data_IF_947388234854
#
_entry.id   IF_947388234854
#
_cell.length_a   1.000
_cell.length_b   1.000
_cell.length_c   1.000
_cell.angle_alpha   90.00
_cell.angle_beta   90.00
_cell.angle_gamma   90.00
#
_symmetry.space_group_name_H-M   'P 1'
#
loop_
_entity.id
_entity.type
_entity.pdbx_description
1 polymer ?
#
# COMPACT_ATOMS: atom_id res chain seq x y z
N UNK A 1 11.56 3.94 8.57
CA UNK A 1 10.46 4.60 7.68
C UNK A 1 8.83 3.67 8.34
N UNK A 2 7.93 4.39 8.00
CA UNK A 2 6.51 3.91 7.93
C UNK A 2 6.21 3.93 6.81
N UNK A 3 5.88 2.55 6.24
CA UNK A 3 5.42 2.20 5.10
C UNK A 3 3.82 1.83 5.15
N UNK A 4 3.10 2.85 4.06
CA UNK A 4 1.87 2.47 3.80
C UNK A 4 1.30 1.77 2.90
N UNK A 5 1.04 0.69 3.16
CA UNK A 5 0.54 -0.28 1.83
C UNK A 5 -1.20 -0.76 1.93
N UNK A 6 -1.18 0.06 0.47
CA UNK A 6 -2.47 -0.22 -0.30
C UNK A 6 -2.73 -1.77 -0.66
N UNK A 7 -3.92 -2.57 -0.21
CA UNK A 7 -3.70 -4.28 -0.83
C UNK A 7 -5.28 -4.89 -0.46
N UNK A 8 -5.71 -5.48 -0.96
CA UNK A 8 -6.88 -6.35 -1.12
C UNK A 8 -7.17 -7.13 0.17
N UNK A 9 -8.64 -6.93 0.38
CA UNK A 9 -8.71 -7.76 1.83
C UNK A 9 -9.08 -9.01 1.41
N UNK A 10 -9.06 -9.66 -0.39
CA UNK A 10 -9.52 -11.03 -0.53
C UNK A 10 -7.88 -11.57 -0.52
N UNK A 11 -8.08 -12.88 -1.08
CA UNK A 11 -6.77 -13.46 -1.55
C UNK A 11 -5.91 -13.61 -2.38
N UNK A 12 -7.29 -13.55 -3.76
CA UNK A 12 -7.10 -13.50 -4.94
C UNK A 12 -7.13 -14.58 -5.44
N UNK A 13 -6.92 -14.87 -6.71
CA UNK A 13 -6.97 -16.79 -7.34
C UNK A 13 -5.34 -16.92 -7.82
N UNK A 14 -4.39 -15.66 -7.84
CA UNK A 14 -2.96 -15.93 -7.89
C UNK A 14 -2.22 -16.61 -6.85
N UNK A 15 -1.88 -17.94 -6.83
CA UNK A 15 -1.03 -18.58 -5.17
C UNK A 15 -0.11 -17.53 -4.77
N UNK A 16 0.53 -17.51 -5.97
CA UNK A 16 1.80 -16.46 -5.48
C UNK A 16 1.96 -15.27 -4.47
N UNK A 17 0.58 -14.87 -5.01
CA UNK A 17 0.29 -13.33 -3.71
C UNK A 17 0.45 -13.23 -2.32
N UNK A 18 -0.22 -14.74 -1.85
CA UNK A 18 0.18 -15.18 -0.49
C UNK A 18 1.83 -14.95 0.19
N UNK A 19 2.31 -15.58 -0.62
CA UNK A 19 3.95 -15.55 -0.24
C UNK A 19 4.45 -14.52 -0.60
N UNK A 20 4.19 -14.03 -1.52
CA UNK A 20 4.76 -11.98 -2.08
C UNK A 20 4.35 -11.22 -0.94
N UNK A 21 3.23 -11.46 -0.11
CA UNK A 21 2.83 -10.79 0.77
C UNK A 21 3.63 -10.72 2.29
N UNK A 22 3.80 -12.27 2.27
CA UNK A 22 4.15 -12.55 3.47
C UNK A 22 5.58 -12.01 3.28
N UNK A 23 6.56 -11.94 2.88
CA UNK A 23 7.68 -11.41 2.57
C UNK A 23 7.65 -10.15 2.06
N UNK A 24 7.14 -9.17 1.75
CA UNK A 24 7.10 -8.14 2.21
C UNK A 24 6.70 -7.84 3.37
N UNK A 25 5.96 -8.12 3.97
CA UNK A 25 5.57 -8.12 6.03
C UNK A 25 6.80 -8.34 6.59
N UNK A 26 7.20 -9.75 6.45
CA UNK A 26 8.46 -10.01 6.90
C UNK A 26 9.98 -8.86 6.41
N UNK A 27 9.81 -8.76 5.07
CA UNK A 27 10.66 -7.60 5.29
C UNK A 27 11.25 -5.98 5.63
N UNK A 28 9.56 -5.52 5.64
CA UNK A 28 9.25 -4.28 6.42
C UNK A 28 10.03 -4.32 8.29
N UNK A 29 9.46 -5.47 8.84
CA UNK A 29 9.92 -5.87 9.89
C UNK A 29 11.35 -6.20 10.35
N UNK A 30 12.21 -6.96 9.33
CA UNK A 30 14.07 -7.33 9.65
C UNK A 30 14.11 -5.77 8.67
N UNK A 31 13.74 -5.33 8.32
CA UNK A 31 14.51 -3.84 7.44
C UNK A 31 14.61 -2.66 8.55
N UNK A 32 13.79 -2.54 9.80
CA UNK A 32 13.58 -1.52 10.75
C UNK A 32 12.45 -1.05 10.82
N UNK A 33 12.01 -0.99 9.54
CA UNK A 33 10.62 -0.37 9.16
C UNK A 33 9.29 -0.70 10.06
N UNK A 34 7.85 0.37 10.02
CA UNK A 34 6.85 0.47 10.50
C UNK A 34 5.68 -0.01 9.08
N UNK A 35 4.75 -0.62 9.52
CA UNK A 35 3.58 -0.73 8.46
C UNK A 35 1.84 -0.13 8.84
N UNK A 36 2.07 0.36 7.89
CA UNK A 36 0.74 1.30 7.93
C UNK A 36 -0.19 0.91 6.98
N UNK A 37 -1.66 0.12 7.48
CA UNK A 37 -2.21 -0.22 6.83
C UNK A 37 -4.19 -0.32 6.80
N UNK A 38 -4.80 -1.28 6.33
CA UNK A 38 -5.97 -0.81 6.34
C UNK A 38 -6.57 -1.51 7.95
N UNK A 39 -6.03 -2.58 8.30
CA UNK A 39 -6.42 -2.95 10.14
C UNK A 39 -7.15 -4.10 9.83
N UNK A 40 -7.73 -4.38 8.40
CA UNK A 40 -8.53 -5.81 8.67
C UNK A 40 -7.56 -7.29 8.68
N UNK A 41 -8.29 -7.99 9.37
CA UNK A 41 -7.44 -9.18 9.47
C UNK A 41 -7.80 -10.24 8.37
N UNK A 42 -8.37 -10.24 7.14
CA UNK A 42 -8.79 -10.87 6.29
C UNK A 42 -8.01 -10.63 4.80
N UNK A 43 -7.59 -11.91 4.42
CA UNK A 43 -6.98 -11.77 2.99
C UNK A 43 -6.11 -11.43 3.20
N UNK A 44 -5.02 -11.07 1.94
CA UNK A 44 -3.93 -10.89 1.94
C UNK A 44 -3.70 -9.39 3.41
N UNK A 45 -4.42 -8.47 3.52
CA UNK A 45 -4.48 -7.37 4.54
C UNK A 45 -3.99 -8.33 5.62
N UNK A 46 -4.47 -9.46 5.99
CA UNK A 46 -4.05 -10.09 7.35
C UNK A 46 -2.44 -10.59 7.25
N UNK A 47 -2.31 -11.29 6.26
CA UNK A 47 -1.39 -12.13 5.45
C UNK A 47 0.15 -10.66 5.89
N UNK A 48 -0.13 -10.09 5.86
CA UNK A 48 0.99 -8.73 5.53
C UNK A 48 1.12 -8.59 6.58
N UNK A 49 -0.11 -8.22 7.62
CA UNK A 49 0.27 -8.06 9.38
C UNK A 49 1.10 -8.79 10.26
N UNK A 50 0.25 -9.71 9.87
CA UNK A 50 0.90 -10.80 10.66
C UNK A 50 2.38 -10.73 10.28
N UNK A 51 2.85 -11.16 9.49
CA UNK A 51 4.72 -11.66 8.87
C UNK A 51 4.73 -10.53 9.60
N UNK A 52 4.29 -9.22 9.67
CA UNK A 52 5.14 -7.85 9.55
C UNK A 52 5.41 -7.79 11.36
N UNK A 53 4.16 -8.45 11.82
CA UNK A 53 4.00 -8.57 13.33
C UNK A 53 5.33 -9.60 13.73
N UNK A 54 5.26 -10.93 13.04
CA UNK A 54 5.75 -11.93 13.64
C UNK A 54 7.68 -11.56 13.39
N UNK A 55 7.92 -10.52 12.66
CA UNK A 55 9.39 -10.46 11.72
C UNK A 55 9.27 -8.68 12.79
N UNK A 56 8.80 -8.47 13.90
CA UNK A 56 9.03 -7.45 14.82
C UNK A 56 8.74 -6.04 14.17
N UNK A 57 7.95 -5.72 13.01
CA UNK A 57 7.64 -4.10 13.05
C UNK A 57 6.59 -3.89 13.98
N UNK A 58 6.54 -2.58 14.16
CA UNK A 58 5.36 -1.94 14.23
C UNK A 58 4.34 -1.59 13.31
N UNK A 59 3.11 -2.14 13.40
CA UNK A 59 2.06 -2.69 12.91
C UNK A 59 1.02 -1.71 13.28
N UNK A 60 0.37 -0.64 12.45
CA UNK A 60 -1.01 0.44 12.83
C UNK A 60 -1.69 -0.10 11.53
N UNK A 61 -2.81 -0.25 12.09
CA UNK A 61 -4.09 -0.50 11.58
C UNK A 61 -5.16 0.92 11.74
N UNK A 62 -5.05 1.22 10.49
CA UNK A 62 -6.26 2.36 10.21
C UNK A 62 -7.78 2.03 9.59
N UNK A 63 -8.85 2.09 10.67
CA UNK A 63 -9.79 1.15 9.87
C UNK A 63 -11.18 2.57 10.72
N UNK A 64 -11.90 2.22 9.67
CA UNK A 64 -13.29 3.07 9.91
C UNK A 64 -14.13 2.16 10.72
N UNK A 65 -14.78 3.03 11.66
CA UNK A 65 -16.00 2.67 12.68
C UNK A 65 -16.57 1.23 12.21
N UNK A 66 -17.08 1.38 11.24
CA UNK A 66 -18.62 0.17 10.62
C UNK A 66 -17.61 -0.72 10.35
N UNK A 67 -16.26 -0.60 10.40
CA UNK A 67 -15.49 -2.02 9.84
C UNK A 67 -15.86 -2.64 11.20
N UNK A 68 -15.06 -1.82 12.13
CA UNK A 68 -14.40 -2.07 13.65
C UNK A 68 -15.97 -2.62 13.91
N UNK A 69 -17.03 -2.15 13.83
CA UNK A 69 -18.56 -2.77 14.47
C UNK A 69 -18.53 -4.27 13.85
N UNK A 70 -18.19 -4.45 12.67
CA UNK A 70 -18.52 -5.91 11.71
C UNK A 70 -17.47 -6.56 12.26
N UNK A 71 -16.21 -6.54 13.31
CA UNK A 71 -15.39 -7.45 14.04
C UNK A 71 -13.97 -7.69 12.92
N UNK A 72 -13.76 -6.98 11.80
CA UNK A 72 -12.58 -7.33 10.73
C UNK A 72 -11.20 -6.63 11.05
N UNK A 73 -11.51 -5.92 12.07
CA UNK A 73 -10.16 -5.64 12.72
C UNK A 73 -8.94 -6.79 12.88
N UNK A 74 -7.51 -6.61 12.71
CA UNK A 74 -6.88 -7.54 13.52
C UNK A 74 -6.49 -7.76 15.06
N UNK A 75 -6.73 -8.35 15.60
CA UNK A 75 -6.15 -8.34 17.28
C UNK A 75 -4.14 -8.50 17.07
N UNK A 76 -4.19 -7.91 18.46
CA UNK A 76 -2.49 -7.99 18.52
C UNK A 76 -1.91 -7.07 17.85
N UNK A 77 -2.85 -5.84 17.40
CA UNK A 77 -1.58 -4.55 16.33
C UNK A 77 -0.97 -4.01 17.30
N UNK A 78 -0.23 -3.04 16.57
CA UNK A 78 0.53 -2.25 17.84
C UNK A 78 -0.10 -1.25 18.10
N UNK A 79 -0.64 -0.85 17.07
CA UNK A 79 -1.78 0.54 16.99
C UNK A 79 -3.06 0.18 16.08
N UNK A 80 -4.15 0.35 16.26
CA UNK A 80 -5.50 0.35 16.10
C UNK A 80 -6.07 2.22 15.67
N UNK A 81 -6.32 2.59 14.91
CA UNK A 81 -6.77 3.99 14.74
C UNK A 81 -8.43 4.04 13.92
N UNK A 82 -9.40 4.13 14.95
CA UNK A 82 -10.31 4.44 14.48
C UNK A 82 -11.27 5.57 14.23
N UNK A 83 -11.38 5.29 12.63
CA UNK A 83 -11.88 6.95 12.03
C UNK A 83 -13.59 6.98 12.00
N UNK A 84 -14.27 7.68 12.02
CA UNK A 84 -15.89 7.91 11.58
C UNK A 84 -15.73 7.08 10.00
N UNK A 85 -15.09 7.75 8.94
CA UNK A 85 -15.53 7.21 8.11
C UNK A 85 -14.08 6.61 6.69
N UNK A 86 -14.93 6.95 5.50
CA UNK A 86 -13.30 6.24 4.50
C UNK A 86 -12.79 7.56 4.31
N UNK A 87 -12.79 8.42 4.20
CA UNK A 87 -12.06 9.55 3.94
C UNK A 87 -11.21 10.15 5.31
N UNK A 88 -11.87 10.55 6.11
CA UNK A 88 -10.43 10.27 7.75
C UNK A 88 -9.85 9.19 7.55
N UNK A 89 -10.22 8.30 6.91
CA UNK A 89 -9.21 6.70 7.05
C UNK A 89 -7.66 7.07 6.30
N UNK A 90 -8.38 7.44 4.52
CA UNK A 90 -7.49 7.78 4.06
C UNK A 90 -6.40 8.65 4.23
N UNK A 91 -7.19 10.00 5.10
CA UNK A 91 -6.56 10.80 5.21
C UNK A 91 -5.39 10.75 5.96
N UNK A 92 -5.67 10.09 7.41
CA UNK A 92 -4.56 9.13 8.43
C UNK A 92 -3.65 8.47 8.03
N UNK A 93 -4.21 7.66 6.81
CA UNK A 93 -2.94 6.67 6.76
C UNK A 93 -1.73 7.45 5.22
N UNK A 94 -2.52 8.47 5.06
CA UNK A 94 -1.74 9.44 4.38
C UNK A 94 -0.64 9.58 5.14
N UNK A 95 -1.44 11.05 6.08
CA UNK A 95 -0.21 11.59 7.39
C UNK A 95 0.76 10.72 7.65
N UNK A 96 0.84 9.25 8.06
CA UNK A 96 1.42 8.81 8.71
C UNK A 96 2.73 7.99 7.68
N UNK A 97 2.44 7.85 6.47
CA UNK A 97 3.06 7.40 5.66
C UNK A 97 4.32 7.81 5.54
N UNK A 98 4.98 7.54 5.37
CA UNK A 98 6.91 8.32 4.70
C UNK A 98 6.74 7.67 2.77
N UNK A 99 6.44 6.50 2.79
CA UNK A 99 6.31 5.33 1.71
C UNK A 99 4.87 5.06 1.32
N UNK A 100 4.82 4.98 0.21
CA UNK A 100 3.17 4.40 -0.69
C UNK A 100 3.05 3.37 -1.32
N UNK A 101 3.05 2.06 -1.05
CA UNK A 101 2.95 0.69 -2.08
C UNK A 101 1.84 0.04 -2.05
N UNK A 102 0.90 0.21 -3.45
CA UNK A 102 0.02 -0.51 -3.84
C UNK A 102 0.77 -2.32 -4.04
N UNK A 103 -0.23 -2.81 -3.37
CA UNK A 103 0.42 -4.31 -3.52
C UNK A 103 -1.53 -4.96 -4.54
N UNK A 104 -0.81 -5.74 -5.08
CA UNK A 104 -2.40 -6.29 -5.76
C UNK A 104 -3.58 -6.53 -5.02
N UNK A 105 -4.76 -5.89 -5.25
CA UNK A 105 -6.03 -5.61 -4.83
C UNK A 105 -7.03 -4.90 -5.23
N UNK A 106 -8.05 -4.62 -4.95
CA UNK A 106 -9.16 -4.27 -6.18
C UNK A 106 -9.38 -2.85 -5.96
N UNK A 107 -10.73 -1.93 -6.39
CA UNK A 107 -11.07 -1.03 -6.80
C UNK A 107 -10.67 0.19 -5.40
N UNK A 108 -10.59 -0.50 -4.12
CA UNK A 108 -10.07 0.13 -3.14
C UNK A 108 -8.90 0.59 -3.15
N UNK A 109 -7.77 0.09 -3.24
CA UNK A 109 -6.19 -0.16 -3.28
C UNK A 109 -6.08 0.95 -4.62
N UNK A 110 -6.72 0.48 -5.78
CA UNK A 110 -7.14 2.03 -6.81
C UNK A 110 -7.14 3.17 -6.45
N UNK A 111 -7.96 3.27 -5.39
CA UNK A 111 -8.47 4.72 -5.43
C UNK A 111 -7.54 5.45 -4.57
N UNK A 112 -7.19 4.09 -3.16
CA UNK A 112 -6.43 4.87 -2.51
C UNK A 112 -4.82 5.55 -3.30
N UNK A 113 -4.30 4.65 -4.18
CA UNK A 113 -3.15 4.87 -4.62
C UNK A 113 -3.14 6.26 -5.78
N UNK A 114 -5.00 6.02 -6.49
CA UNK A 114 -4.66 7.09 -7.35
C UNK A 114 -4.59 8.72 -6.51
N UNK A 115 -5.13 8.43 -5.65
CA UNK A 115 -5.14 9.94 -4.49
C UNK A 115 -3.39 10.21 -4.41
N UNK A 116 -2.96 9.12 -3.74
CA UNK A 116 -1.36 9.71 -3.78
C UNK A 116 -0.44 10.38 -4.99
N UNK A 117 -1.18 9.06 -5.88
CA UNK A 117 -0.56 9.70 -7.69
C UNK A 117 -1.05 11.07 -7.59
N UNK A 118 -1.87 11.62 -7.54
CA UNK A 118 -2.89 12.96 -7.38
C UNK A 118 -2.11 13.99 -6.85
N UNK A 119 -1.64 13.41 -5.30
CA UNK A 119 -1.33 14.20 -4.81
C UNK A 119 0.40 14.97 -5.16
N UNK A 120 0.99 13.67 -5.35
CA UNK A 120 2.21 13.76 -5.93
C UNK A 120 2.28 15.10 -7.55
N UNK A 121 1.10 14.70 -8.61
CA UNK A 121 1.82 15.15 -9.38
C UNK A 121 1.15 17.00 -9.20
N UNK A 122 0.39 17.49 -8.19
CA UNK A 122 -0.12 18.56 -7.09
C UNK A 122 1.60 18.82 -6.64
N UNK A 123 2.02 18.69 -6.03
CA UNK A 123 2.98 18.67 -5.33
C UNK A 123 3.15 18.97 -3.89
N UNK A 124 1.86 18.03 -3.77
CA UNK A 124 1.50 18.07 -2.20
C UNK A 124 1.85 17.17 -1.12
N UNK A 125 2.67 16.16 -1.82
CA UNK A 125 3.01 15.16 -1.17
C UNK A 125 4.55 14.71 -1.60
N UNK A 126 5.56 14.59 -1.37
CA UNK A 126 6.92 14.30 -2.00
C UNK A 126 7.17 12.86 -1.06
N UNK A 127 6.81 12.09 -1.30
CA UNK A 127 7.30 10.47 -1.07
C UNK A 127 7.00 9.29 -2.52
N UNK A 128 7.82 8.18 -2.23
CA UNK A 128 7.80 7.27 -2.97
C UNK A 128 6.53 6.99 -3.07
N UNK A 129 5.97 6.64 -4.34
CA UNK A 129 4.68 6.05 -4.78
C UNK A 129 4.85 4.52 -5.58
N UNK A 130 5.09 3.33 -4.55
CA UNK A 130 5.53 1.80 -5.62
C UNK A 130 4.47 1.27 -5.88
N UNK A 131 3.73 1.03 -7.13
CA UNK A 131 2.86 -0.04 -7.63
C UNK A 131 4.09 -1.26 -7.88
N UNK A 132 3.73 -2.58 -6.67
CA UNK A 132 4.25 -4.08 -6.53
C UNK A 132 3.85 -5.05 -7.80
N UNK A 133 3.92 -4.73 -8.86
CA UNK A 133 3.78 -5.27 -10.19
C UNK A 133 4.14 -7.03 -9.92
N UNK A 134 3.84 -7.64 -9.29
CA UNK A 134 3.66 -9.21 -9.12
C UNK A 134 3.09 -9.86 -10.40
N UNK A 135 3.64 -10.44 -11.31
CA UNK A 135 3.43 -11.06 -12.09
C UNK A 135 2.85 -9.90 -13.27
N UNK A 136 3.32 -8.73 -13.61
CA UNK A 136 2.72 -7.63 -14.49
C UNK A 136 1.03 -7.44 -13.83
N UNK A 137 0.34 -7.44 -13.00
CA UNK A 137 -1.03 -7.21 -12.52
C UNK A 137 -1.05 -5.31 -12.58
N UNK A 138 -0.29 -4.75 -12.78
CA UNK A 138 -0.25 -3.65 -12.90
C UNK A 138 0.36 -3.14 -14.48
N UNK A 139 0.29 -4.07 -15.47
CA UNK A 139 1.08 -3.81 -16.96
C UNK A 139 -0.34 -2.59 -17.03
N UNK A 140 -1.66 -3.04 -17.20
CA UNK A 140 -2.41 -2.16 -17.71
C UNK A 140 -2.28 -0.76 -16.88
N UNK A 141 -2.01 -0.87 -15.72
CA UNK A 141 -1.82 0.62 -15.12
C UNK A 141 -0.68 1.52 -15.68
N UNK A 142 0.32 1.37 -16.06
CA UNK A 142 1.73 1.27 -16.38
C UNK A 142 1.09 1.68 -17.85
N UNK A 143 0.56 1.04 -18.44
CA UNK A 143 0.04 1.52 -19.61
C UNK A 143 -0.84 2.53 -20.02
N UNK A 144 -1.47 2.96 -19.37
CA UNK A 144 -2.24 3.59 -18.89
C UNK A 144 -2.00 5.35 -18.57
N UNK A 145 -0.57 5.00 -17.60
CA UNK A 145 0.12 6.36 -17.41
C UNK A 145 0.84 6.68 -18.44
N UNK A 146 1.21 5.78 -19.27
CA UNK A 146 2.23 6.28 -20.39
C UNK A 146 0.93 6.61 -21.35
N UNK A 147 -0.21 6.52 -22.03
CA UNK A 147 -0.55 6.67 -22.55
C UNK A 147 -1.48 8.15 -21.92
N UNK A 148 -1.53 8.37 -20.68
CA UNK A 148 -1.65 10.11 -20.52
C UNK A 148 -0.67 10.64 -20.88
N UNK A 149 1.07 10.45 -21.09
CA UNK A 149 1.86 10.94 -21.43
C UNK A 149 1.49 11.30 -22.79
N UNK A 150 1.34 10.59 -23.63
CA UNK A 150 1.60 10.49 -24.80
C UNK A 150 -0.34 11.43 -25.64
N UNK A 151 -1.07 11.49 -24.75
CA UNK A 151 -1.88 11.99 -25.02
C UNK A 151 -1.80 13.52 -24.22
N UNK A 152 -0.94 14.38 -23.78
CA UNK A 152 -0.59 15.26 -23.16
C UNK A 152 -1.29 16.04 -21.68
N UNK A 153 -1.73 14.54 -21.14
CA UNK A 153 -2.89 14.61 -20.12
C UNK A 153 -2.14 15.04 -18.84
N UNK A 154 -1.03 14.59 -18.74
CA UNK A 154 0.28 14.48 -17.59
C UNK A 154 1.72 15.18 -18.27
N UNK A 155 2.83 14.67 -17.39
CA UNK A 155 3.94 15.39 -17.57
C UNK A 155 5.09 14.75 -16.74
N UNK A 156 6.37 13.75 -17.80
CA UNK A 156 7.07 13.27 -16.62
C UNK A 156 7.33 13.82 -15.22
N UNK A 157 6.75 15.18 -15.28
CA UNK A 157 7.47 15.85 -13.70
C UNK A 157 6.46 15.32 -12.50
N UNK A 158 5.06 15.26 -13.29
CA UNK A 158 3.88 14.85 -12.17
C UNK A 158 4.10 13.70 -12.12
N UNK A 159 4.82 12.71 -12.47
CA UNK A 159 4.87 11.14 -12.18
C UNK A 159 6.27 10.75 -11.67
N UNK A 160 6.75 11.98 -11.18
CA UNK A 160 7.83 11.84 -10.56
C UNK A 160 8.07 11.25 -9.19
N UNK A 161 8.58 10.31 -8.89
CA UNK A 161 7.97 9.31 -7.28
C UNK A 161 7.59 8.25 -7.83
N UNK A 162 7.02 7.74 -8.70
CA UNK A 162 5.88 6.96 -9.11
C UNK A 162 6.48 5.50 -9.91
N UNK A 163 6.76 4.51 -9.28
CA UNK A 163 7.48 3.30 -9.51
C UNK A 163 6.80 2.10 -9.64
N UNK A 164 7.32 1.25 -10.68
CA UNK A 164 6.48 -0.18 -11.14
C UNK A 164 8.11 -1.20 -10.83
N UNK A 165 7.62 -1.97 -9.46
CA UNK A 165 8.66 -2.69 -9.48
C UNK A 165 8.44 -4.07 -9.39
N UNK A 166 9.03 -5.50 -9.28
CA UNK A 166 8.47 -6.37 -10.13
C UNK A 166 8.64 -7.90 -8.78
N UNK A 167 9.31 -7.10 -7.77
CA UNK A 167 9.65 -8.09 -6.77
C UNK A 167 10.15 -7.56 -5.60
N UNK A 168 10.59 -7.61 -4.71
CA UNK A 168 11.25 -7.49 -2.64
C UNK A 168 12.62 -6.36 -2.93
N UNK A 169 13.23 -6.90 -3.57
CA UNK A 169 14.29 -6.85 -4.05
C UNK A 169 14.82 -5.39 -5.19
N UNK A 170 13.45 -4.63 -5.89
CA UNK A 170 13.71 -3.56 -6.65
C UNK A 170 12.60 -2.78 -5.79
N UNK A 171 11.75 -3.20 -4.97
CA UNK A 171 10.97 -2.68 -3.94
C UNK A 171 12.12 -2.17 -2.66
N UNK A 172 12.80 -2.63 -2.29
CA UNK A 172 13.88 -2.59 -0.96
C UNK A 172 14.80 -1.25 -1.75
N UNK A 173 15.00 -1.31 -3.05
CA UNK A 173 16.09 -0.46 -3.55
C UNK A 173 15.10 1.02 -4.00
N UNK A 174 14.52 0.89 -4.43
CA UNK A 174 13.30 1.94 -4.58
C UNK A 174 13.20 3.00 -3.18
N UNK A 175 12.88 2.47 -2.32
CA UNK A 175 12.57 2.80 -0.97
C UNK A 175 13.78 3.10 -0.01
N UNK A 176 14.79 3.15 -0.72
CA UNK A 176 15.97 3.49 -0.44
C UNK A 176 16.93 4.79 -0.74
N UNK A 177 16.60 4.70 -1.91
CA UNK A 177 17.07 5.72 -2.79
C UNK A 177 16.72 7.05 -2.58
#
# INVERSE_FOLDING_TARGET
MNITVYLGACEGCDPQLKDAVRELGTWIGTSGNSLVYGGSKTGLMGELALAALEAGAEVTGVEPQFFVDSVLQLEGLTRLIVTPDIAERKAKMIELGDAFVAFPGGTGTLEEISQIMSMIGLGQLDAPCVFYNLNGYYNPMAEQLDRMLACDLTSPERLRGISFVRNLDELAACLQA
#
